data_IF_627691309657
#
_entry.id   IF_627691309657
#
_cell.length_a   1.000
_cell.length_b   1.000
_cell.length_c   1.000
_cell.angle_alpha   90.00
_cell.angle_beta   90.00
_cell.angle_gamma   90.00
#
_symmetry.space_group_name_H-M   'P 1'
#
loop_
_entity.id
_entity.type
_entity.pdbx_description
1 polymer ?
#
# COMPACT_ATOMS: atom_id res chain seq x y z
N UNK A 1 44.35 -35.85 60.20
CA UNK A 1 44.60 -34.13 59.82
C UNK A 1 43.89 -34.03 58.17
N UNK A 2 42.33 -33.99 58.32
CA UNK A 2 41.77 -33.71 56.77
C UNK A 2 42.40 -32.80 56.84
N UNK A 3 42.79 -32.22 55.31
CA UNK A 3 42.80 -30.84 54.40
C UNK A 3 41.55 -31.28 53.92
N UNK A 4 40.42 -30.24 54.00
CA UNK A 4 39.20 -29.92 52.77
C UNK A 4 39.52 -28.89 51.54
N UNK A 5 40.03 -29.20 50.98
CA UNK A 5 39.68 -28.40 49.09
C UNK A 5 38.70 -27.97 49.31
N UNK A 6 38.22 -26.79 49.04
CA UNK A 6 37.62 -25.80 48.95
C UNK A 6 37.31 -25.55 47.38
N UNK A 7 36.78 -26.39 46.64
CA UNK A 7 36.60 -25.94 45.33
C UNK A 7 35.97 -24.59 44.88
N UNK A 8 35.93 -23.52 44.61
CA UNK A 8 35.26 -22.45 44.81
C UNK A 8 34.96 -22.57 42.47
N UNK A 9 33.62 -22.83 42.66
CA UNK A 9 33.32 -22.96 41.41
C UNK A 9 32.93 -21.35 40.57
N UNK A 10 33.91 -21.09 39.51
CA UNK A 10 33.21 -19.67 38.90
C UNK A 10 32.23 -19.71 37.95
N UNK A 11 31.34 -19.18 38.42
CA UNK A 11 30.46 -19.19 37.46
C UNK A 11 30.45 -18.20 36.36
N UNK A 12 30.51 -18.68 35.45
CA UNK A 12 31.09 -17.03 33.74
C UNK A 12 29.64 -16.77 33.78
N UNK A 13 28.85 -15.80 34.18
CA UNK A 13 27.48 -15.79 33.69
C UNK A 13 27.63 -15.13 31.97
N UNK A 14 27.48 -15.24 31.09
CA UNK A 14 27.23 -15.60 29.67
C UNK A 14 26.19 -14.45 29.68
N UNK A 15 26.68 -13.38 29.82
CA UNK A 15 25.95 -11.97 29.57
C UNK A 15 25.38 -12.33 27.68
N UNK A 16 24.51 -13.12 26.90
CA UNK A 16 24.35 -13.25 25.86
C UNK A 16 23.65 -11.54 25.61
N UNK A 17 24.40 -10.69 24.92
CA UNK A 17 23.96 -9.52 24.28
C UNK A 17 22.88 -9.99 23.34
N UNK A 18 21.45 -10.08 23.46
CA UNK A 18 21.15 -9.65 22.02
C UNK A 18 21.28 -8.44 21.18
N UNK A 19 21.64 -9.17 19.93
CA UNK A 19 21.89 -7.46 19.13
C UNK A 19 20.51 -7.76 18.24
N UNK A 20 19.23 -6.64 19.08
CA UNK A 20 18.16 -6.83 17.97
C UNK A 20 18.88 -5.90 16.90
N UNK A 21 18.76 -6.66 16.06
CA UNK A 21 18.86 -6.23 14.65
C UNK A 21 17.89 -5.54 14.70
N UNK A 22 17.69 -3.86 14.29
CA UNK A 22 16.44 -3.34 13.71
C UNK A 22 16.45 -3.63 12.08
N UNK A 23 16.04 -4.80 11.82
CA UNK A 23 15.22 -4.44 10.68
C UNK A 23 14.64 -2.75 10.05
N UNK A 24 15.41 -2.16 9.39
CA UNK A 24 15.53 -0.95 8.61
C UNK A 24 15.20 -1.43 7.36
N UNK A 25 13.96 -2.76 6.79
CA UNK A 25 12.69 -3.14 5.66
C UNK A 25 12.60 -2.07 5.93
N UNK A 26 12.75 -1.77 4.33
CA UNK A 26 11.49 -0.69 3.87
C UNK A 26 11.05 -1.49 2.06
N UNK A 27 9.53 -1.86 2.69
CA UNK A 27 8.70 -2.59 1.11
C UNK A 27 8.52 -2.00 0.50
N UNK A 28 8.57 -2.45 -0.46
CA UNK A 28 8.41 -2.09 -2.08
C UNK A 28 6.71 -1.65 -1.96
N UNK A 29 6.86 -0.55 -3.17
CA UNK A 29 5.40 0.43 -3.28
C UNK A 29 4.18 -0.96 -3.23
N UNK A 30 4.65 -1.96 -4.23
CA UNK A 30 3.27 -3.17 -4.62
C UNK A 30 3.32 -4.13 -3.02
N UNK A 31 4.51 -4.02 -2.43
CA UNK A 31 4.29 -4.88 -0.91
C UNK A 31 3.32 -3.92 0.06
N UNK A 32 3.71 -2.60 -0.15
CA UNK A 32 3.10 -1.56 0.80
C UNK A 32 1.49 -0.98 0.61
N UNK A 33 1.55 -1.25 -0.94
CA UNK A 33 -0.12 -1.29 -1.75
C UNK A 33 -0.45 -2.19 -2.38
N UNK A 34 -1.40 -3.46 -2.09
CA UNK A 34 -1.75 -4.04 -2.70
C UNK A 34 -3.37 -3.66 -3.16
N UNK A 35 -2.99 -3.61 -4.58
CA UNK A 35 -4.46 -3.34 -5.30
C UNK A 35 -5.47 -4.38 -5.91
N UNK A 36 -6.33 -4.39 -6.24
CA UNK A 36 -7.49 -5.25 -6.62
C UNK A 36 -8.58 -4.64 -7.56
N UNK A 37 -8.90 -5.07 -9.09
CA UNK A 37 -9.89 -4.37 -9.25
C UNK A 37 -10.90 -6.20 -9.89
N UNK A 38 -12.55 -5.47 -9.48
CA UNK A 38 -13.45 -6.31 -9.48
C UNK A 38 -14.69 -5.30 -10.62
N UNK A 39 -15.30 -6.17 -11.65
CA UNK A 39 -16.69 -5.47 -11.92
C UNK A 39 -17.95 -6.30 -11.54
N UNK A 40 -18.72 -4.95 -10.99
CA UNK A 40 -20.00 -5.01 -10.54
C UNK A 40 -21.14 -4.49 -11.60
N UNK A 41 -21.89 -5.11 -12.07
CA UNK A 41 -22.83 -4.81 -13.54
C UNK A 41 -22.77 -3.68 -13.05
N UNK A 42 -22.52 -2.82 -12.43
CA UNK A 42 -22.87 -1.05 -12.54
C UNK A 42 -21.40 -0.41 -12.62
N UNK A 43 -20.49 -0.73 -11.62
CA UNK A 43 -19.49 -0.20 -11.68
C UNK A 43 -18.18 -1.22 -12.16
N UNK A 44 -17.20 -0.62 -12.12
CA UNK A 44 -15.87 -0.63 -11.67
C UNK A 44 -15.17 -0.61 -10.35
N UNK A 45 -14.87 -1.43 -9.39
CA UNK A 45 -14.02 -1.45 -8.24
C UNK A 45 -12.68 -1.45 -8.60
N UNK A 46 -11.91 -0.77 -7.64
CA UNK A 46 -10.71 -1.01 -7.20
C UNK A 46 -10.42 -1.05 -5.98
N UNK A 47 -10.22 -1.79 -5.35
CA UNK A 47 -9.71 -1.89 -3.21
C UNK A 47 -8.51 -1.59 -3.63
N UNK A 48 -8.29 -0.84 -2.59
CA UNK A 48 -6.52 -0.47 -2.29
C UNK A 48 -6.59 -1.19 -0.43
N UNK A 49 -5.78 -1.68 -0.35
CA UNK A 49 -4.89 -2.79 0.72
C UNK A 49 -4.09 -2.07 1.13
N UNK A 50 -3.83 -1.70 2.40
CA UNK A 50 -2.82 -0.63 2.41
C UNK A 50 -1.84 -1.83 3.95
N UNK A 51 -0.67 -1.55 3.75
CA UNK A 51 0.05 -2.30 5.04
C UNK A 51 0.09 -1.35 5.82
N UNK A 52 0.20 -1.95 7.29
CA UNK A 52 0.09 -0.71 8.74
C UNK A 52 1.06 0.13 8.19
N UNK A 53 1.05 1.39 9.03
CA UNK A 53 1.71 2.17 9.01
C UNK A 53 2.52 2.81 7.18
N UNK A 54 1.05 2.97 6.02
CA UNK A 54 1.44 3.43 5.12
C UNK A 54 -0.06 4.39 4.89
N UNK A 55 0.11 5.41 4.17
CA UNK A 55 -1.01 6.21 3.56
C UNK A 55 -1.07 6.72 2.20
N UNK A 56 -1.94 7.00 1.62
CA UNK A 56 -2.04 7.41 0.04
C UNK A 56 -2.52 8.53 0.10
N UNK A 57 -1.86 9.55 -0.40
CA UNK A 57 -2.63 11.10 -0.77
C UNK A 57 -3.63 10.92 -1.73
N UNK A 58 -4.96 11.72 -1.66
CA UNK A 58 -6.01 11.68 -1.65
C UNK A 58 -6.12 12.51 -3.30
N UNK A 59 -5.27 13.38 -3.49
CA UNK A 59 -4.85 14.43 -4.47
C UNK A 59 -4.39 13.86 -5.18
N UNK A 60 -3.43 12.80 -5.43
CA UNK A 60 -2.49 11.92 -5.68
C UNK A 60 -3.27 10.99 -6.74
N UNK A 61 -4.39 10.20 -6.88
CA UNK A 61 -5.12 9.51 -6.94
C UNK A 61 -5.66 10.09 -8.16
N UNK A 62 -5.53 9.69 -9.57
CA UNK A 62 -6.16 9.68 -10.61
C UNK A 62 -6.60 8.70 -11.83
N UNK A 63 -7.78 8.45 -12.08
CA UNK A 63 -7.77 7.54 -13.31
C UNK A 63 -7.62 8.33 -14.63
N UNK A 64 -7.28 7.95 -15.63
CA UNK A 64 -6.82 8.50 -17.28
C UNK A 64 -7.09 7.15 -18.32
N UNK A 65 -7.82 7.82 -19.33
CA UNK A 65 -7.94 6.78 -20.74
C UNK A 65 -6.56 6.51 -21.22
N UNK A 66 -6.57 5.81 -22.60
CA UNK A 66 -5.88 6.04 -23.32
C UNK A 66 -5.11 7.25 -24.20
N UNK A 67 -5.95 8.11 -24.12
CA UNK A 67 -6.16 9.10 -24.89
C UNK A 67 -6.06 10.36 -23.80
N UNK A 68 -5.78 10.15 -22.67
CA UNK A 68 -5.25 11.18 -21.62
C UNK A 68 -6.47 11.41 -20.65
N UNK A 69 -7.76 11.18 -21.22
CA UNK A 69 -8.77 12.14 -20.77
C UNK A 69 -8.84 11.14 -19.43
N UNK A 70 -9.36 12.46 -18.57
CA UNK A 70 -9.71 12.15 -17.23
C UNK A 70 -10.99 11.33 -16.68
N UNK A 71 -11.05 10.14 -15.75
CA UNK A 71 -11.90 9.48 -15.38
C UNK A 71 -12.52 9.97 -14.39
N UNK A 72 -13.47 9.89 -14.12
CA UNK A 72 -14.16 10.49 -12.72
C UNK A 72 -14.54 8.96 -12.30
N UNK A 73 -14.41 9.20 -10.65
CA UNK A 73 -14.27 8.16 -9.58
C UNK A 73 -14.74 8.58 -8.41
N UNK A 74 -15.69 7.67 -7.48
CA UNK A 74 -15.93 8.00 -6.29
C UNK A 74 -15.28 6.92 -5.57
N UNK A 75 -14.79 8.05 -4.08
CA UNK A 75 -14.00 7.44 -2.91
C UNK A 75 -14.60 6.63 -1.51
N UNK A 76 -14.25 5.23 -1.54
CA UNK A 76 -15.18 5.25 -0.66
C UNK A 76 -14.66 4.58 0.68
N UNK A 77 -14.66 4.85 1.27
CA UNK A 77 -12.94 4.79 2.76
C UNK A 77 -13.06 6.19 4.06
N UNK A 78 -12.40 6.12 4.97
CA UNK A 78 -12.47 7.15 6.05
C UNK A 78 -11.09 7.12 5.69
N UNK A 79 -11.53 9.03 5.29
CA UNK A 79 -10.37 9.57 4.87
C UNK A 79 -9.79 10.75 6.44
N UNK A 80 -9.01 11.01 6.00
CA UNK A 80 -7.83 11.76 7.33
C UNK A 80 -7.33 13.30 6.81
N UNK A 81 -7.47 13.75 7.62
CA UNK A 81 -6.33 15.64 7.28
C UNK A 81 -4.95 14.71 8.21
N UNK A 82 -3.73 15.01 6.82
CA UNK A 82 -2.40 14.69 7.90
C UNK A 82 -1.56 16.46 7.47
N UNK A 83 -1.19 16.80 8.07
CA UNK A 83 -0.07 17.96 8.12
C UNK A 83 1.62 17.34 7.89
N UNK A 84 1.42 17.20 6.13
CA UNK A 84 3.02 16.71 5.72
C UNK A 84 4.00 17.46 5.24
N UNK A 85 5.33 16.87 5.18
CA UNK A 85 6.04 17.77 5.45
C UNK A 85 6.48 18.66 3.89
N UNK A 86 5.95 17.66 2.79
CA UNK A 86 6.11 17.91 1.61
C UNK A 86 5.09 18.34 1.10
N UNK A 87 3.61 18.25 1.16
CA UNK A 87 2.53 18.75 0.53
C UNK A 87 1.77 19.80 1.53
N UNK A 88 1.93 19.94 2.81
CA UNK A 88 1.59 20.83 3.80
C UNK A 88 0.39 19.82 4.43
N UNK A 89 -0.99 20.88 4.23
CA UNK A 89 -1.94 19.91 4.70
C UNK A 89 -2.84 19.51 3.99
N UNK A 90 -3.12 17.91 3.55
CA UNK A 90 -3.66 17.01 2.87
C UNK A 90 -4.28 16.00 3.40
N UNK A 91 -5.68 15.63 2.17
CA UNK A 91 -6.49 14.31 3.18
C UNK A 91 -4.97 13.08 2.29
N UNK A 92 -5.38 12.13 3.29
CA UNK A 92 -5.29 10.55 3.31
C UNK A 92 -6.29 9.50 3.81
N UNK A 93 -5.72 8.29 2.88
CA UNK A 93 -6.34 7.47 3.63
C UNK A 93 -4.96 6.64 4.32
N UNK A 94 -5.35 6.34 5.41
CA UNK A 94 -4.79 5.40 6.03
C UNK A 94 -4.70 4.14 6.47
N UNK A 95 -6.00 3.31 6.03
CA UNK A 95 -6.46 1.89 5.49
C UNK A 95 -7.15 2.07 4.78
N UNK A 96 -7.02 0.70 4.26
CA UNK A 96 -7.69 0.45 2.96
C UNK A 96 -9.47 0.95 2.74
N UNK A 97 -9.30 1.67 1.37
CA UNK A 97 -10.36 1.72 0.92
C UNK A 97 -10.61 1.51 -0.95
N UNK A 98 -11.44 1.88 -1.59
CA UNK A 98 -11.96 1.40 -2.84
C UNK A 98 -12.30 2.85 -3.60
N UNK A 99 -11.92 2.89 -4.99
CA UNK A 99 -12.53 3.88 -5.83
C UNK A 99 -13.22 2.95 -6.76
N UNK A 100 -14.95 3.77 -7.07
CA UNK A 100 -15.51 3.32 -7.68
C UNK A 100 -16.11 4.20 -9.40
N UNK A 101 -16.01 3.62 -10.29
CA UNK A 101 -16.08 4.41 -11.65
C UNK A 101 -17.31 3.78 -12.71
N UNK A 102 -17.92 4.34 -13.44
CA UNK A 102 -18.49 4.09 -14.40
C UNK A 102 -18.09 2.56 -15.40
N UNK A 103 -18.95 1.66 -15.89
CA UNK A 103 -17.93 0.70 -16.72
C UNK A 103 -17.46 1.31 -17.92
N UNK A 104 -16.54 0.72 -18.19
CA UNK A 104 -15.83 1.17 -19.42
C UNK A 104 -15.77 -0.04 -20.56
N UNK A 105 -15.32 -0.08 -22.11
CA UNK A 105 -15.76 -0.89 -22.61
C UNK A 105 -14.04 -0.34 -23.45
N UNK A 106 -13.31 0.43 -22.78
CA UNK A 106 -11.85 0.57 -23.00
C UNK A 106 -10.93 -0.42 -22.73
N UNK A 107 -10.25 -1.25 -23.46
CA UNK A 107 -8.63 -2.09 -22.69
C UNK A 107 -8.26 -2.06 -22.02
N UNK A 108 -7.74 -0.77 -21.96
CA UNK A 108 -7.02 -0.31 -20.43
C UNK A 108 -7.45 1.26 -20.04
N UNK A 109 -7.01 1.26 -19.28
CA UNK A 109 -7.02 2.71 -17.80
C UNK A 109 -5.69 2.73 -17.27
N UNK A 110 -5.29 3.93 -17.11
CA UNK A 110 -4.15 3.82 -16.42
C UNK A 110 -4.75 4.49 -14.92
N UNK A 111 -4.25 3.96 -14.04
CA UNK A 111 -4.40 4.37 -12.57
C UNK A 111 -3.03 4.73 -11.59
N UNK A 112 -3.15 6.23 -11.54
CA UNK A 112 -1.89 6.93 -11.18
C UNK A 112 -1.91 7.15 -9.53
N UNK A 113 -1.19 6.60 -8.48
CA UNK A 113 -1.48 7.36 -6.93
C UNK A 113 0.19 7.24 -6.84
N UNK A 114 0.22 8.31 -5.32
CA UNK A 114 1.50 8.13 -4.41
C UNK A 114 1.20 7.86 -3.08
N UNK A 115 2.01 7.08 -2.16
CA UNK A 115 1.77 6.91 -0.75
C UNK A 115 3.40 7.14 -0.35
N UNK A 116 3.16 6.89 0.53
CA UNK A 116 4.20 7.08 1.59
C UNK A 116 4.30 5.53 2.51
N UNK A 117 5.20 5.43 3.20
CA UNK A 117 5.55 4.42 4.34
C UNK A 117 5.88 5.46 5.71
N UNK A 118 5.03 5.25 6.42
CA UNK A 118 4.88 6.49 7.86
C UNK A 118 6.34 6.94 7.91
N UNK A 119 7.20 7.73 8.20
CA UNK A 119 8.20 8.06 9.04
C UNK A 119 9.67 7.45 8.72
N UNK A 120 8.99 7.18 7.13
CA UNK A 120 10.51 6.24 6.83
C UNK A 120 10.52 6.66 5.62
N UNK A 121 10.20 6.79 4.05
CA UNK A 121 9.59 6.93 2.79
C UNK A 121 8.29 7.14 2.21
N UNK A 122 8.60 8.18 1.29
CA UNK A 122 7.28 8.70 0.54
C UNK A 122 8.17 7.77 -1.08
N UNK A 123 7.01 7.14 -1.58
CA UNK A 123 7.17 6.72 -2.87
C UNK A 123 7.04 7.38 -3.67
N UNK A 124 7.89 7.36 -4.94
CA UNK A 124 7.69 7.80 -6.23
C UNK A 124 5.89 7.40 -6.85
N UNK A 125 5.60 8.78 -7.66
CA UNK A 125 3.88 8.13 -8.20
C UNK A 125 4.01 7.00 -8.79
N UNK A 126 3.28 5.94 -8.30
CA UNK A 126 2.89 4.92 -9.36
C UNK A 126 2.01 4.66 -10.09
N UNK A 127 2.00 3.98 -11.05
CA UNK A 127 1.20 3.94 -12.02
C UNK A 127 0.81 2.37 -12.33
N UNK A 128 -0.45 2.29 -12.55
CA UNK A 128 -1.30 0.43 -12.56
C UNK A 128 -1.81 0.90 -13.55
N UNK A 129 -2.18 -0.29 -14.71
CA UNK A 129 -2.73 -0.54 -15.79
C UNK A 129 -4.05 -1.42 -14.82
N UNK A 130 -5.24 -0.70 -15.26
CA UNK A 130 -6.76 -1.04 -15.13
C UNK A 130 -6.88 -2.12 -16.71
N UNK A 131 -6.95 -3.33 -16.42
CA UNK A 131 -7.15 -4.14 -17.73
C UNK A 131 -8.71 -4.62 -18.02
N UNK A 132 -9.59 -4.38 -19.35
CA UNK A 132 -10.63 -4.79 -19.25
C UNK A 132 -10.54 -5.22 -20.29
N UNK A 133 -11.90 -6.77 -20.02
CA UNK A 133 -11.40 -7.58 -20.86
C UNK A 133 -12.98 -8.22 -21.44
N UNK A 134 -13.46 -8.02 -22.49
CA UNK A 134 -14.82 -7.57 -23.15
C UNK A 134 -14.91 -9.38 -23.80
N UNK A 135 -16.42 -9.60 -23.88
CA UNK A 135 -17.31 -10.52 -24.60
C UNK A 135 -18.05 -9.99 -25.12
N UNK A 136 -18.72 -10.36 -26.40
CA UNK A 136 -19.89 -9.94 -27.21
C UNK A 136 -20.49 -8.72 -26.31
N UNK A 137 -20.03 -7.82 -26.33
CA UNK A 137 -20.21 -6.15 -25.80
C UNK A 137 -20.48 -6.43 -24.17
N UNK A 138 -20.10 -7.13 -23.59
CA UNK A 138 -19.95 -6.90 -21.87
C UNK A 138 -18.57 -7.07 -21.57
N UNK A 139 -18.55 -6.66 -20.46
CA UNK A 139 -17.30 -7.00 -19.59
C UNK A 139 -17.36 -7.89 -18.97
N UNK A 140 -15.98 -9.24 -19.35
CA UNK A 140 -16.11 -10.53 -18.80
C UNK A 140 -14.77 -10.29 -17.52
N UNK A 141 -14.40 -9.55 -16.98
CA UNK A 141 -13.15 -9.89 -16.60
C UNK A 141 -12.33 -8.09 -15.99
N UNK A 142 -11.86 -7.79 -14.85
CA UNK A 142 -11.16 -6.65 -14.86
C UNK A 142 -9.98 -6.80 -13.68
N UNK A 143 -8.78 -6.74 -14.26
CA UNK A 143 -7.84 -6.54 -13.10
C UNK A 143 -6.84 -5.84 -13.42
N UNK A 144 -5.89 -5.99 -12.02
CA UNK A 144 -4.58 -4.41 -12.55
C UNK A 144 -3.14 -5.28 -12.87
N UNK A 145 -2.86 -4.85 -13.09
CA UNK A 145 -1.04 -4.93 -14.13
C UNK A 145 -0.31 -3.99 -13.76
#
# INVERSE_FOLDING_TARGET
MKNKLFIVGFFSLLNHAQIFETNNFIPTVDESFVLSARYESKYIEVGFQLMPDTYIYLDKINLKDMNDSKIYFELNGNKKEKEDLFFGLTEIFDTDFKIKFAPRYEKKILLNFQGCYKNKVCYPSKMKNIIIKCDKKSISSVKID
#
